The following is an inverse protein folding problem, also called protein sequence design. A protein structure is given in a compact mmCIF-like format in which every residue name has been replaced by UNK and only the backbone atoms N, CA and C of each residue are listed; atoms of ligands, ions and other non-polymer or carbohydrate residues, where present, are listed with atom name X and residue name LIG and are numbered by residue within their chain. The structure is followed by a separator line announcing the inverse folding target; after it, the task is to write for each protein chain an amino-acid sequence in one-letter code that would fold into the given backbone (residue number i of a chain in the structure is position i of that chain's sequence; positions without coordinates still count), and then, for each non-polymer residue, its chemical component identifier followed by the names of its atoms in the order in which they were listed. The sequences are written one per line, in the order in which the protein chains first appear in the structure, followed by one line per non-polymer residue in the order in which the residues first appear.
data_IF_032787507126
#
_entry.id   IF_032787507126
#
_cell.length_a   1.000
_cell.length_b   1.000
_cell.length_c   1.000
_cell.angle_alpha   90.00
_cell.angle_beta   90.00
_cell.angle_gamma   90.00
#
_symmetry.space_group_name_H-M   'P 1'
#
loop_
_entity.id
_entity.type
_entity.pdbx_description
1 polymer ?
#
# COMPACT_ATOMS: atom_id res chain seq x y z
N UNK A 1 -0.86 -25.64 8.43
CA UNK A 1 0.89 -24.79 8.28
C UNK A 1 0.27 -24.11 6.79
N UNK A 2 0.01 -22.43 6.59
CA UNK A 2 0.00 -21.84 5.70
C UNK A 2 1.29 -21.74 5.52
N UNK A 3 1.53 -22.06 3.78
CA UNK A 3 3.08 -21.82 3.50
C UNK A 3 3.11 -20.15 2.88
N UNK A 4 4.00 -19.62 3.71
CA UNK A 4 5.05 -18.68 4.02
C UNK A 4 5.49 -18.78 2.64
N UNK A 5 5.86 -17.19 2.19
CA UNK A 5 5.57 -17.28 0.66
C UNK A 5 7.48 -16.30 0.69
N UNK A 6 8.53 -16.81 0.16
CA UNK A 6 9.85 -16.13 -0.19
C UNK A 6 9.26 -15.08 -0.90
N UNK A 7 9.38 -13.74 -0.31
CA UNK A 7 8.47 -12.93 -1.26
C UNK A 7 9.63 -11.94 -2.07
N UNK A 8 10.59 -12.06 -2.07
CA UNK A 8 11.58 -11.42 -2.90
C UNK A 8 12.02 -12.30 -4.79
N UNK A 9 12.29 -13.40 -4.17
CA UNK A 9 12.25 -14.25 -5.73
C UNK A 9 10.88 -14.56 -6.51
N UNK A 10 9.80 -14.26 -5.49
CA UNK A 10 8.68 -14.02 -5.96
C UNK A 10 8.10 -13.01 -6.85
N UNK A 11 8.40 -11.95 -6.30
CA UNK A 11 7.99 -10.70 -6.84
C UNK A 11 8.81 -10.53 -8.21
N UNK A 12 10.16 -10.32 -7.91
CA UNK A 12 10.83 -10.94 -8.84
C UNK A 12 10.61 -11.75 -10.55
N UNK A 13 10.13 -12.69 -10.12
CA UNK A 13 9.87 -13.65 -11.35
C UNK A 13 8.27 -12.95 -11.80
N UNK A 14 7.76 -12.58 -11.27
CA UNK A 14 6.65 -11.51 -11.58
C UNK A 14 6.75 -10.41 -12.53
N UNK A 15 8.03 -9.74 -11.91
CA UNK A 15 8.60 -8.32 -13.01
C UNK A 15 9.05 -8.41 -13.70
N UNK A 16 10.17 -9.81 -13.76
CA UNK A 16 10.76 -10.76 -15.25
C UNK A 16 9.76 -10.63 -16.18
N UNK A 17 8.83 -11.18 -15.90
CA UNK A 17 7.73 -11.39 -16.63
C UNK A 17 6.77 -10.76 -17.28
N UNK A 18 6.67 -9.40 -16.59
CA UNK A 18 5.86 -8.38 -17.10
C UNK A 18 6.32 -6.71 -17.38
N UNK A 19 7.61 -6.73 -16.58
CA UNK A 19 8.41 -5.65 -16.70
C UNK A 19 9.44 -5.84 -18.22
N UNK A 20 9.09 -4.50 -18.75
CA UNK A 20 10.18 -4.64 -20.26
C UNK A 20 11.54 -3.49 -19.90
N UNK A 21 10.77 -1.99 -19.60
CA UNK A 21 11.53 -1.25 -19.01
C UNK A 21 11.81 -1.07 -17.58
N UNK A 22 12.87 0.14 -17.10
CA UNK A 22 13.00 0.16 -15.69
C UNK A 22 13.05 -0.80 -14.53
N UNK A 23 13.37 -2.05 -15.24
CA UNK A 23 13.06 -2.90 -13.89
C UNK A 23 14.34 -2.82 -13.13
N UNK A 24 15.24 -2.26 -12.81
CA UNK A 24 16.06 -1.30 -11.75
C UNK A 24 14.95 -1.11 -10.97
N UNK A 25 13.68 -0.29 -11.12
CA UNK A 25 12.96 0.27 -9.96
C UNK A 25 12.63 -0.78 -8.91
N UNK A 26 12.62 -2.74 -9.18
CA UNK A 26 12.70 -3.27 -7.98
C UNK A 26 13.33 -3.55 -6.60
N UNK A 27 14.71 -3.14 -7.44
CA UNK A 27 15.57 -3.14 -5.92
C UNK A 27 15.08 -1.59 -4.80
N UNK A 28 14.36 -0.88 -5.09
CA UNK A 28 13.49 -0.34 -4.21
C UNK A 28 12.48 -0.41 -3.36
N UNK A 29 11.99 -1.40 -3.92
CA UNK A 29 11.01 -2.54 -3.57
C UNK A 29 11.72 -3.73 -2.78
N UNK A 30 12.74 -4.29 -3.03
CA UNK A 30 13.52 -5.17 -2.26
C UNK A 30 13.90 -4.19 -0.94
N UNK A 31 14.21 -2.97 -1.01
CA UNK A 31 14.62 -2.44 0.33
C UNK A 31 13.77 -2.27 1.16
N UNK A 32 12.81 -1.95 0.40
CA UNK A 32 11.78 -1.49 1.52
C UNK A 32 11.05 -2.37 2.19
N UNK A 33 10.73 -3.84 1.36
CA UNK A 33 10.03 -4.84 1.86
C UNK A 33 11.40 -5.34 2.72
N UNK A 34 12.48 -5.02 2.74
CA UNK A 34 13.88 -5.67 4.02
C UNK A 34 13.71 -5.04 4.72
N UNK A 35 13.43 -3.33 5.06
CA UNK A 35 13.88 -2.97 6.16
C UNK A 35 12.53 -3.08 7.00
N UNK A 36 11.21 -3.51 6.15
CA UNK A 36 9.38 -3.86 6.67
C UNK A 36 9.74 -4.81 7.61
N UNK A 37 10.99 -5.89 7.72
CA UNK A 37 11.09 -6.80 8.89
C UNK A 37 11.06 -6.59 10.17
N UNK A 38 11.81 -5.56 10.14
CA UNK A 38 11.89 -4.71 11.41
C UNK A 38 11.45 -3.53 12.22
N UNK A 39 10.00 -3.66 11.24
CA UNK A 39 9.17 -2.74 11.86
C UNK A 39 8.02 -3.28 12.57
N UNK A 40 7.81 -2.85 13.57
CA UNK A 40 7.03 -3.07 15.06
C UNK A 40 5.44 -3.23 15.04
N UNK A 41 5.16 -2.52 14.06
CA UNK A 41 3.53 -2.94 13.41
C UNK A 41 3.07 -3.33 12.29
N UNK A 42 2.08 -4.00 12.31
CA UNK A 42 2.11 -4.94 11.18
C UNK A 42 1.45 -3.63 10.15
N UNK A 43 0.88 -2.17 10.47
CA UNK A 43 0.08 -1.56 9.41
C UNK A 43 1.87 -1.01 8.40
N UNK A 44 2.81 -1.22 8.69
CA UNK A 44 4.18 -0.79 8.20
C UNK A 44 4.44 -1.99 8.11
N UNK A 45 4.03 -3.17 7.82
CA UNK A 45 4.46 -4.33 6.89
C UNK A 45 3.56 -4.94 5.89
N UNK A 46 2.29 -4.22 5.83
CA UNK A 46 1.26 -4.43 4.39
C UNK A 46 1.56 -3.51 3.21
N UNK A 47 1.83 -3.96 2.50
CA UNK A 47 2.40 -3.16 1.00
C UNK A 47 0.91 -3.55 0.18
N UNK A 48 0.75 -2.56 -0.85
CA UNK A 48 0.46 -2.66 -2.15
C UNK A 48 1.69 -2.72 -3.41
N UNK A 49 1.60 -3.66 -4.18
CA UNK A 49 3.17 -3.88 -4.90
C UNK A 49 2.33 -4.42 -6.41
N UNK A 50 2.62 -3.48 -7.21
CA UNK A 50 2.59 -4.23 -8.61
C UNK A 50 4.28 -3.67 -9.86
N UNK A 51 3.62 -4.68 -10.73
CA UNK A 51 4.37 -4.74 -11.19
C UNK A 51 3.58 -3.98 -12.94
N UNK A 52 4.35 -3.20 -13.90
CA UNK A 52 3.80 -2.89 -15.17
C UNK A 52 4.68 -2.85 -16.19
N UNK A 53 4.63 -2.28 -17.62
CA UNK A 53 5.53 -2.99 -18.45
C UNK A 53 6.71 -1.58 -18.35
N UNK A 54 6.25 -1.12 -17.69
CA UNK A 54 7.61 0.33 -17.24
C UNK A 54 7.47 0.59 -15.48
N UNK A 55 8.24 -0.56 -15.32
CA UNK A 55 8.69 -0.50 -13.81
C UNK A 55 7.76 -0.90 -12.81
N UNK A 56 8.28 -1.06 -11.83
CA UNK A 56 7.46 -1.33 -10.16
C UNK A 56 7.29 -0.37 -9.79
N UNK A 57 5.88 -0.66 -8.43
CA UNK A 57 5.76 0.32 -7.53
C UNK A 57 5.51 -0.73 -6.03
N UNK A 58 5.56 -0.12 -5.33
CA UNK A 58 5.81 -0.97 -4.12
C UNK A 58 5.30 0.62 -2.67
N UNK A 59 3.90 0.20 -2.41
CA UNK A 59 3.47 1.39 -1.57
C UNK A 59 2.85 1.01 0.01
N UNK A 60 3.30 1.84 0.74
CA UNK A 60 2.16 1.48 2.00
C UNK A 60 0.75 1.29 2.19
N UNK A 61 -0.01 -0.31 2.15
CA UNK A 61 -1.34 -0.18 2.12
C UNK A 61 -2.41 0.80 2.23
N UNK A 62 -1.87 0.83 3.76
CA UNK A 62 -2.61 2.07 4.53
C UNK A 62 -2.61 3.63 4.04
N UNK A 63 -1.52 4.10 3.40
CA UNK A 63 -1.17 5.18 2.80
C UNK A 63 -1.85 5.09 1.53
N UNK A 64 -2.22 4.15 0.84
CA UNK A 64 -2.85 3.89 -0.31
C UNK A 64 -4.40 4.63 -0.10
N UNK A 65 -4.85 4.04 1.25
CA UNK A 65 -6.14 4.82 1.45
C UNK A 65 -6.17 6.28 2.17
N UNK A 66 -4.70 7.13 1.83
CA UNK A 66 -4.89 8.52 2.04
C UNK A 66 -4.80 9.49 1.42
N UNK A 67 -5.78 9.89 0.60
CA UNK A 67 -6.03 10.97 -0.67
C UNK A 67 -5.01 12.21 0.13
N UNK A 68 -3.92 12.33 -0.80
CA UNK A 68 -3.06 13.60 -0.73
C UNK A 68 -1.74 13.07 -0.51
N UNK A 69 -1.70 11.63 0.09
CA UNK A 69 -0.46 11.07 0.21
C UNK A 69 0.59 10.38 -1.33
N UNK A 70 1.78 10.41 -1.36
CA UNK A 70 2.34 10.37 -2.36
C UNK A 70 2.08 8.28 -2.62
N UNK A 71 1.42 7.65 -1.90
CA UNK A 71 1.14 6.29 -1.89
C UNK A 71 -0.08 6.44 -2.50
N UNK A 72 -1.00 7.13 -2.23
CA UNK A 72 -2.23 7.23 -2.80
C UNK A 72 -2.18 7.51 -4.46
N UNK A 73 -1.28 8.43 -4.59
CA UNK A 73 -1.25 9.12 -5.88
C UNK A 73 -0.59 8.18 -6.67
N UNK A 74 0.28 7.30 -6.39
CA UNK A 74 1.26 6.12 -7.44
C UNK A 74 0.02 5.45 -7.32
N UNK A 75 -0.57 4.84 -6.29
CA UNK A 75 -1.34 3.61 -6.68
C UNK A 75 -2.36 3.82 -7.51
N UNK A 76 -3.14 5.25 -7.39
CA UNK A 76 -4.14 5.06 -8.33
C UNK A 76 -3.81 6.02 -9.74
N UNK A 77 -2.83 6.29 -9.40
CA UNK A 77 -2.16 7.31 -11.00
C UNK A 77 -2.69 6.33 -12.16
N UNK A 78 -2.60 5.19 -12.38
CA UNK A 78 -2.67 3.93 -13.82
C UNK A 78 -4.33 3.43 -13.89
N UNK A 79 -5.08 4.23 -12.63
CA UNK A 79 -6.19 3.49 -12.90
C UNK A 79 -7.06 3.65 -14.45
N UNK A 80 -6.94 4.31 -15.42
CA UNK A 80 -7.37 4.20 -16.35
C UNK A 80 -6.67 3.04 -17.38
N UNK A 81 -5.04 3.05 -17.38
CA UNK A 81 -4.59 1.82 -18.10
C UNK A 81 -4.01 0.65 -17.27
N UNK A 82 -5.24 -0.04 -16.67
CA UNK A 82 -5.15 -1.71 -15.58
C UNK A 82 -4.73 -2.71 -16.47
N UNK A 83 -4.45 -2.75 -17.89
CA UNK A 83 -5.08 -3.95 -18.61
C UNK A 83 -3.18 -4.75 -18.04
N UNK A 84 -1.82 -4.10 -18.38
CA UNK A 84 -0.89 -4.55 -18.51
C UNK A 84 -0.47 -4.71 -16.88
N UNK A 85 -1.08 -4.12 -16.08
CA UNK A 85 -0.76 -4.21 -14.45
C UNK A 85 -1.27 -5.43 -13.89
N UNK A 86 0.06 -6.01 -13.23
CA UNK A 86 0.29 -7.29 -12.09
C UNK A 86 0.12 -7.03 -11.05
N UNK A 87 -1.11 -6.69 -9.90
CA UNK A 87 -0.72 -6.22 -8.48
C UNK A 87 -1.28 -7.22 -7.73
N UNK A 88 -0.46 -6.74 -6.22
CA UNK A 88 -0.53 -7.95 -5.32
C UNK A 88 -0.65 -7.04 -4.01
N UNK A 89 -1.53 -7.78 -3.26
CA UNK A 89 -1.11 -7.42 -1.50
C UNK A 89 0.13 -8.37 -0.56
N UNK A 90 1.02 -7.26 -0.36
CA UNK A 90 2.21 -7.58 0.38
C UNK A 90 2.22 -7.72 1.62
N UNK A 91 2.52 -9.03 2.42
CA UNK A 91 2.12 -8.97 3.96
C UNK A 91 3.66 -9.47 4.32
N UNK A 92 4.71 -8.51 4.63
CA UNK A 92 5.55 -9.12 5.29
C UNK A 92 5.73 -9.98 6.77
N UNK A 93 5.78 -11.10 6.99
CA UNK A 93 5.55 -11.75 8.33
C UNK A 93 7.05 -12.06 8.56
N UNK A 94 8.04 -11.87 8.28
CA UNK A 94 9.28 -12.36 8.96
C UNK A 94 10.68 -12.30 8.31
N UNK A 95 11.87 -12.72 8.66
CA UNK A 95 12.32 -13.24 8.01
C UNK A 95 13.39 -14.86 8.18
N UNK A 96 13.01 -15.95 7.51
CA UNK A 96 13.75 -17.35 7.29
C UNK A 96 14.45 -17.22 6.76
N UNK A 97 15.84 -17.68 7.23
CA UNK A 97 17.12 -18.47 6.80
C UNK A 97 17.79 -17.06 5.97
N UNK A 98 17.85 -15.99 6.23
CA UNK A 98 17.95 -14.85 5.83
C UNK A 98 17.48 -14.31 4.48
N UNK A 99 15.85 -14.79 4.28
CA UNK A 99 14.63 -14.17 3.80
C UNK A 99 13.99 -13.85 3.63
N UNK A 100 13.26 -13.04 3.08
CA UNK A 100 11.50 -11.97 3.36
C UNK A 100 11.01 -12.49 3.16
N UNK A 101 10.20 -13.23 4.36
CA UNK A 101 8.99 -14.31 4.79
C UNK A 101 7.86 -13.44 4.02
N UNK A 102 6.46 -13.86 3.71
CA UNK A 102 5.03 -13.49 4.19
C UNK A 102 4.29 -14.08 2.75
N UNK A 103 2.67 -13.28 3.27
CA UNK A 103 2.17 -13.53 2.39
C UNK A 103 1.56 -12.63 1.04
N UNK A 104 1.26 -13.67 0.24
CA UNK A 104 0.86 -12.73 -1.41
C UNK A 104 -0.84 -12.97 -1.75
N UNK A 105 -1.24 -12.25 -1.84
CA UNK A 105 -2.63 -12.03 -2.77
C UNK A 105 -2.72 -11.12 -3.67
N UNK A 106 -3.28 -11.60 -4.50
CA UNK A 106 -3.15 -11.17 -6.02
C UNK A 106 -4.46 -10.42 -6.10
N UNK A 107 -4.29 -9.41 -6.68
CA UNK A 107 -5.71 -8.37 -6.73
C UNK A 107 -6.01 -8.09 -8.38
N UNK A 108 -7.08 -7.56 -8.30
CA UNK A 108 -7.96 -7.18 -9.55
C UNK A 108 -7.42 -6.10 -9.88
N UNK A 109 -6.46 -5.26 -10.14
CA UNK A 109 -6.08 -4.03 -10.03
C UNK A 109 -7.24 -3.13 -10.62
N UNK A 110 -7.71 -3.30 -11.64
CA UNK A 110 -9.06 -3.15 -12.33
C UNK A 110 -10.24 -2.26 -11.52
N UNK A 111 -10.38 -3.28 -10.76
CA UNK A 111 -11.76 -3.54 -9.78
C UNK A 111 -11.20 -2.88 -8.27
N UNK A 112 -10.02 -2.74 -8.35
CA UNK A 112 -9.47 -2.68 -6.60
C UNK A 112 -8.97 -0.94 -6.35
N UNK A 113 -8.31 -0.57 -7.45
CA UNK A 113 -7.91 0.62 -7.75
C UNK A 113 -9.26 1.84 -7.31
N UNK A 114 -10.43 1.58 -8.11
CA UNK A 114 -11.81 2.24 -8.02
C UNK A 114 -12.55 1.96 -6.95
N UNK A 115 -12.51 1.07 -5.62
CA UNK A 115 -12.83 1.25 -4.56
C UNK A 115 -11.58 1.74 -3.77
N UNK A 116 -10.61 2.09 -3.32
CA UNK A 116 -9.58 3.15 -3.32
C UNK A 116 -9.98 4.10 -3.13
N UNK A 117 -9.81 4.28 -4.52
CA UNK A 117 -10.62 5.89 -5.32
C UNK A 117 -11.86 6.50 -4.48
N UNK A 118 -12.76 5.51 -4.39
CA UNK A 118 -14.22 5.90 -3.69
C UNK A 118 -13.83 5.65 -2.01
N UNK A 119 -12.84 5.30 -1.62
CA UNK A 119 -13.21 5.17 -0.01
C UNK A 119 -11.99 5.76 0.38
N UNK A 120 -11.11 6.24 -0.20
CA UNK A 120 -10.08 6.61 0.36
C UNK A 120 -10.46 7.90 1.40
N UNK A 121 -10.08 8.23 2.74
CA UNK A 121 -9.84 9.73 3.75
C UNK A 121 -9.13 10.48 3.13
N UNK A 122 -9.19 11.66 3.47
CA UNK A 122 -8.48 12.70 3.57
C UNK A 122 -7.08 12.69 4.33
N UNK A 123 -5.94 12.89 4.06
CA UNK A 123 -4.75 12.82 5.01
C UNK A 123 -4.62 14.72 6.07
N UNK A 124 -5.26 14.27 7.17
CA UNK A 124 -5.53 15.22 7.84
C UNK A 124 -4.16 16.16 9.12
N UNK A 125 -3.86 14.86 8.88
CA UNK A 125 -2.39 15.27 9.95
C UNK A 125 -0.86 14.40 9.52
N UNK A 126 0.23 14.57 9.83
CA UNK A 126 1.28 14.12 9.54
C UNK A 126 2.34 14.00 11.53
N UNK A 127 2.60 12.68 11.62
CA UNK A 127 3.43 12.71 13.02
C UNK A 127 4.68 12.64 12.27
N UNK A 128 5.82 13.26 12.58
CA UNK A 128 7.09 13.23 12.15
C UNK A 128 7.87 12.91 13.15
N UNK A 129 8.62 11.49 13.19
CA UNK A 129 9.96 11.09 14.37
C UNK A 129 11.20 11.61 13.84
N UNK A 130 12.13 12.15 14.71
CA UNK A 130 13.44 12.78 14.12
C UNK A 130 13.85 11.39 14.66
N UNK A 131 15.53 11.60 13.80
CA UNK A 131 16.89 10.84 14.57
C UNK A 131 17.08 10.81 15.88
N UNK A 132 16.81 11.77 16.51
CA UNK A 132 17.12 12.50 18.05
C UNK A 132 15.57 11.72 18.87
N UNK A 133 14.67 10.88 18.72
CA UNK A 133 13.44 10.31 18.89
C UNK A 133 12.62 11.12 19.19
N UNK A 134 12.74 12.26 18.89
CA UNK A 134 11.99 13.56 19.02
C UNK A 134 10.59 13.44 18.04
N UNK A 135 9.25 13.17 18.23
CA UNK A 135 8.05 13.44 17.47
C UNK A 135 7.36 14.24 18.12
N UNK A 136 6.90 15.20 16.18
CA UNK A 136 5.99 16.31 16.47
C UNK A 136 4.60 15.60 15.66
N UNK A 137 3.50 16.44 16.13
CA UNK A 137 2.10 16.28 14.77
C UNK A 137 1.50 17.42 14.46
N UNK A 138 1.69 17.52 13.57
CA UNK A 138 0.95 18.72 12.74
C UNK A 138 0.41 18.37 11.84
N UNK A 139 -0.90 19.56 11.15
CA UNK A 139 -1.44 19.44 10.11
C UNK A 139 -0.69 18.66 8.69
N UNK A 140 -1.79 18.37 8.03
CA UNK A 140 -0.97 17.64 6.95
C UNK A 140 -0.48 19.13 6.25
N UNK A 141 0.55 18.79 5.22
CA UNK A 141 1.54 19.38 4.26
C UNK A 141 1.97 17.86 3.13
N UNK A 142 1.59 19.45 1.95
CA UNK A 142 2.35 18.59 0.87
C UNK A 142 3.66 18.51 0.82
N UNK A 143 4.68 19.06 1.15
CA UNK A 143 6.19 19.19 1.39
C UNK A 143 6.87 18.97 3.25
N UNK A 144 6.65 17.80 3.07
CA UNK A 144 6.72 17.63 5.00
C UNK A 144 8.49 17.35 4.43
N UNK A 145 9.18 17.78 4.04
CA UNK A 145 10.83 18.21 4.17
C UNK A 145 10.89 19.35 4.08
N UNK A 146 10.07 20.43 3.81
CA UNK A 146 10.25 21.71 4.41
C UNK A 146 10.16 21.58 6.37
N UNK A 147 9.28 20.70 6.79
CA UNK A 147 9.20 20.57 8.24
C UNK A 147 10.55 20.22 8.73
N UNK A 148 11.68 19.70 8.07
CA UNK A 148 12.99 19.25 8.37
C UNK A 148 13.90 20.41 8.91
N UNK A 149 13.43 21.58 7.89
CA UNK A 149 14.14 22.70 8.07
C UNK A 149 13.49 24.04 9.59
N UNK A 150 12.62 23.17 9.50
CA UNK A 150 12.18 24.18 10.91
C UNK A 150 12.40 23.78 11.94
N UNK A 151 13.10 22.35 12.16
CA UNK A 151 13.74 21.71 13.56
C UNK A 151 14.76 21.11 13.32
N UNK A 152 15.83 22.22 12.85
CA UNK A 152 17.36 21.41 12.62
C UNK A 152 18.17 20.74 13.66
N UNK A 153 17.85 21.09 15.01
CA UNK A 153 18.30 20.46 16.17
C UNK A 153 17.80 19.00 16.39
N UNK A 154 16.94 18.49 15.59
CA UNK A 154 16.59 16.61 16.42
C UNK A 154 16.92 15.85 15.07
N UNK A 155 18.10 16.59 14.50
CA UNK A 155 18.34 15.87 13.39
C UNK A 155 17.76 15.34 11.89
N UNK A 156 17.90 13.74 11.10
CA UNK A 156 16.89 13.49 10.13
C UNK A 156 15.71 13.38 10.20
N UNK A 157 15.05 13.56 9.50
CA UNK A 157 13.48 13.06 9.50
C UNK A 157 13.53 11.21 8.99
N UNK A 158 13.67 10.33 10.07
CA UNK A 158 13.60 8.74 10.88
C UNK A 158 12.21 8.67 9.87
N UNK A 159 11.17 9.06 10.40
CA UNK A 159 9.68 8.63 9.87
C UNK A 159 8.68 9.90 9.65
N UNK A 160 7.59 9.61 8.73
CA UNK A 160 6.93 10.26 8.72
C UNK A 160 5.22 9.28 8.79
N UNK A 161 4.27 9.52 9.48
CA UNK A 161 3.43 8.43 9.85
C UNK A 161 2.20 9.93 9.19
N UNK A 162 1.29 9.06 7.92
CA UNK A 162 0.16 10.03 7.78
C UNK A 162 -1.31 9.72 8.89
N UNK A 163 -2.51 10.64 9.31
CA UNK A 163 -3.28 9.57 9.66
C UNK A 163 -4.98 10.86 9.17
N UNK A 164 -5.54 10.39 8.68
CA UNK A 164 -6.97 11.08 8.78
C UNK A 164 -7.12 11.71 10.05
N UNK A 165 -8.69 12.33 9.94
CA UNK A 165 -9.55 12.94 11.35
C UNK A 165 -9.69 11.63 11.78
N UNK A 166 -10.09 10.32 11.26
CA UNK A 166 -10.96 9.14 11.49
C UNK A 166 -9.95 8.17 11.62
N UNK A 167 -8.93 7.33 12.27
CA UNK A 167 -8.42 6.41 12.22
C UNK A 167 -9.52 5.08 12.06
N UNK A 168 -10.29 4.84 12.83
CA UNK A 168 -11.03 3.78 13.22
C UNK A 168 -11.79 3.31 12.00
N UNK A 169 -12.08 4.38 10.88
CA UNK A 169 -13.07 4.58 9.73
C UNK A 169 -12.15 4.24 8.61
N UNK A 170 -10.98 4.18 8.71
CA UNK A 170 -9.66 3.71 8.22
C UNK A 170 -9.53 2.21 7.70
N UNK A 171 -9.16 2.29 9.38
CA UNK A 171 -9.11 0.60 9.63
C UNK A 171 -10.27 -0.52 9.32
N UNK A 172 -11.92 0.34 9.47
CA UNK A 172 -12.60 -0.55 8.64
C UNK A 172 -12.55 -0.52 7.57
N UNK A 173 -12.40 0.37 6.32
CA UNK A 173 -12.28 0.76 4.94
C UNK A 173 -11.29 -0.27 4.42
N UNK A 174 -9.75 -0.58 5.41
CA UNK A 174 -9.06 -1.34 4.84
C UNK A 174 -9.62 -2.96 5.29
N UNK A 175 -10.16 -2.68 6.30
CA UNK A 175 -10.81 -4.47 6.35
C UNK A 175 -11.85 -5.05 5.80
N UNK A 176 -12.36 -4.10 5.18
CA UNK A 176 -13.20 -4.43 4.51
C UNK A 176 -12.66 -4.83 3.58
N UNK A 177 -11.86 -3.97 2.42
CA UNK A 177 -11.00 -4.25 1.56
C UNK A 177 -9.94 -5.67 1.07
N UNK A 178 -9.71 -5.90 2.59
CA UNK A 178 -9.37 -7.43 2.78
C UNK A 178 -10.27 -8.45 2.55
N UNK A 179 -11.65 -8.49 2.93
CA UNK A 179 -12.46 -9.43 2.35
C UNK A 179 -12.88 -9.38 0.96
N UNK A 180 -12.79 -8.69 0.50
CA UNK A 180 -12.87 -8.23 -0.69
C UNK A 180 -11.98 -9.00 -1.78
N UNK A 181 -10.38 -8.75 -1.04
CA UNK A 181 -9.24 -9.03 -2.05
C UNK A 181 -9.32 -11.06 -1.76
N UNK A 182 -10.11 -11.59 -0.88
CA UNK A 182 -9.83 -12.89 -0.16
C UNK A 182 -11.12 -13.49 -0.98
N UNK A 183 -11.78 -12.85 -1.59
CA UNK A 183 -13.46 -13.38 -2.39
C UNK A 183 -14.21 -13.50 -1.17
N UNK A 184 -13.88 -13.07 0.20
CA UNK A 184 -15.07 -13.21 0.99
C UNK A 184 -16.50 -12.47 1.16
N UNK A 185 -16.38 -11.23 0.47
CA UNK A 185 -17.43 -10.57 -0.50
C UNK A 185 -18.60 -11.61 -0.78
N UNK A 186 -19.55 -11.68 -1.12
CA UNK A 186 -20.27 -12.09 -1.99
C UNK A 186 -21.01 -10.43 -2.74
N UNK A 187 -20.46 -10.66 -4.18
CA UNK A 187 -21.16 -9.21 -5.30
C UNK A 187 -22.80 -9.54 -4.50
N UNK A 188 -23.46 -8.66 -4.42
CA UNK A 188 -25.01 -8.49 -4.28
C UNK A 188 -25.69 -9.38 -5.76
N UNK A 189 -26.11 -10.17 -5.59
CA UNK A 189 -27.16 -10.75 -6.40
C UNK A 189 -27.88 -9.94 -7.31
N UNK A 190 -27.83 -9.23 -8.36
CA UNK A 190 -28.57 -8.01 -8.92
C UNK A 190 -30.26 -8.82 -8.61
N UNK A 191 -31.10 -7.71 -7.73
CA UNK A 191 -32.56 -8.18 -7.70
C UNK A 191 -33.04 -7.83 -8.81
N UNK A 192 -33.30 -9.40 -9.82
CA UNK A 192 -34.37 -9.90 -10.75
C UNK A 192 -35.43 -8.56 -9.98
N UNK A 193 -35.66 -7.55 -11.29
CA UNK A 193 -37.15 -6.51 -11.30
C UNK A 193 -38.26 -7.77 -11.17
N UNK A 194 -39.13 -7.75 -10.56
CA UNK A 194 -40.57 -8.29 -10.51
C UNK A 194 -40.69 -8.18 -11.88
N UNK A 195 -40.83 -8.90 -13.44
CA UNK A 195 -41.88 -8.67 -14.39
C UNK A 195 -43.22 -8.35 -14.27
N UNK A 196 -43.57 -6.90 -14.93
CA UNK A 196 -44.75 -6.85 -15.23
C UNK A 196 -45.87 -7.40 -15.00
N UNK A 197 -46.81 -7.86 -14.23
CA UNK A 197 -47.38 -8.99 -14.43
C UNK A 197 -48.49 -8.82 -15.55
N UNK A 198 -48.95 -9.47 -16.27
CA UNK A 198 -50.16 -9.94 -17.44
C UNK A 198 -51.68 -10.39 -16.84
#
# INVERSE_FOLDING_TARGET
MENTIDLIPFLARVMEANTKAYRSDFSYDVEKLTKAVQEPNMEDRVFYWMSRPTGTWCVKEREAFLYGTGAYSIWTYYANEPDEIKAYRITVTGRENGRVVGRVIPLNYREQVRRVQRHALIASTMTIQYESGHTITVPYQENPHQIATILPGHGGVRRIRYAPENEAELARIIMEEHRWQTGKVKKPTAKRRPHPGR
#
